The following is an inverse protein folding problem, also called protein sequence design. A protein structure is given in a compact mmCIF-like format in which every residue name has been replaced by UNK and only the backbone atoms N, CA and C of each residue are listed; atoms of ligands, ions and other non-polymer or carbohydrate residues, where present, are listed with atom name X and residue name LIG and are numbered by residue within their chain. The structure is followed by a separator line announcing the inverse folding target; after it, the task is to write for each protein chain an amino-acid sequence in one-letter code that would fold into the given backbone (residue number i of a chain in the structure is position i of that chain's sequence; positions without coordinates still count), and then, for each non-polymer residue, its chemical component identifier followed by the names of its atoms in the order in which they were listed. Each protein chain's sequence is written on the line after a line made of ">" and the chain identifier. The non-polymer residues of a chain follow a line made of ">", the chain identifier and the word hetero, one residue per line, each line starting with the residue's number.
data_IF_373646908029
#
_entry.id   IF_373646908029
#
_cell.length_a   1.000
_cell.length_b   1.000
_cell.length_c   1.000
_cell.angle_alpha   90.00
_cell.angle_beta   90.00
_cell.angle_gamma   90.00
#
_symmetry.space_group_name_H-M   'P 1'
#
loop_
_entity.id
_entity.type
_entity.pdbx_description
1 polymer ?
#
# COMPACT_ATOMS: atom_id res chain seq x y z
N UNK A 1 25.61 -29.38 -13.97
CA UNK A 1 25.11 -28.76 -12.56
C UNK A 1 23.90 -27.17 -13.24
N UNK A 2 22.45 -27.35 -13.31
CA UNK A 2 21.49 -27.01 -13.92
C UNK A 2 21.73 -25.58 -13.24
N UNK A 3 21.02 -23.95 -13.89
CA UNK A 3 21.53 -23.35 -13.39
C UNK A 3 19.97 -23.27 -11.91
N UNK A 4 20.52 -22.67 -10.66
CA UNK A 4 19.73 -22.46 -9.75
C UNK A 4 19.01 -20.87 -10.00
N UNK A 5 17.70 -21.34 -9.94
CA UNK A 5 16.51 -20.41 -10.19
C UNK A 5 16.16 -19.74 -8.95
N UNK A 6 16.92 -18.38 -8.52
CA UNK A 6 16.71 -17.81 -7.58
C UNK A 6 15.26 -17.50 -7.23
N UNK A 7 14.14 -17.78 -6.22
CA UNK A 7 12.63 -17.43 -6.66
C UNK A 7 12.91 -15.23 -6.50
N UNK A 8 12.19 -14.83 -7.15
CA UNK A 8 12.71 -13.36 -6.92
C UNK A 8 12.35 -12.51 -5.70
N UNK A 9 13.02 -12.09 -4.89
CA UNK A 9 12.36 -11.29 -3.66
C UNK A 9 11.47 -11.14 -3.54
N UNK A 10 10.53 -11.52 -3.80
CA UNK A 10 9.07 -10.76 -3.01
C UNK A 10 9.13 -10.13 -2.10
N UNK A 11 8.73 -8.78 -2.64
CA UNK A 11 9.15 -7.63 -0.91
C UNK A 11 8.02 -8.69 0.10
N UNK A 12 8.99 -8.63 0.90
CA UNK A 12 7.98 -9.00 2.61
C UNK A 12 7.01 -7.97 2.85
N UNK A 13 5.91 -7.96 3.20
CA UNK A 13 4.98 -6.88 4.37
C UNK A 13 6.63 -6.62 4.83
N UNK A 14 6.37 -5.05 4.73
CA UNK A 14 7.13 -4.36 5.67
C UNK A 14 6.23 -3.71 7.01
N UNK A 15 5.31 -3.93 6.34
CA UNK A 15 3.99 -2.98 7.22
C UNK A 15 3.31 -3.95 8.06
N UNK A 16 2.65 -3.95 9.61
CA UNK A 16 1.77 -4.10 9.64
C UNK A 16 0.76 -3.81 10.45
N UNK A 17 0.63 -2.70 10.03
CA UNK A 17 -0.90 -2.03 10.14
C UNK A 17 -1.36 -1.26 8.49
N UNK A 18 -2.61 -1.53 8.46
CA UNK A 18 -3.00 -0.20 7.45
C UNK A 18 -4.31 0.12 7.63
N UNK A 19 -4.31 1.47 7.66
CA UNK A 19 -5.33 2.63 7.81
C UNK A 19 -5.24 3.81 7.10
N UNK A 20 -6.90 4.45 6.71
CA UNK A 20 -7.17 4.94 6.38
C UNK A 20 -7.20 6.34 7.29
N UNK A 21 -6.68 7.90 6.49
CA UNK A 21 -6.90 9.04 7.12
C UNK A 21 -7.60 10.04 6.09
N UNK A 22 -8.45 10.83 6.63
CA UNK A 22 -9.72 11.70 5.83
C UNK A 22 -8.03 12.95 5.68
N UNK A 23 -8.39 13.42 4.23
CA UNK A 23 -7.08 14.63 4.24
C UNK A 23 -7.31 15.89 3.19
N UNK A 24 -7.04 16.74 3.61
CA UNK A 24 -7.59 18.06 2.24
C UNK A 24 -8.14 17.71 1.42
N UNK A 25 -7.84 16.23 0.28
CA UNK A 25 -8.22 16.28 -0.65
C UNK A 25 -8.57 14.81 -1.46
N UNK A 26 -8.87 14.50 -0.30
CA UNK A 26 -9.01 13.03 0.18
C UNK A 26 -9.68 11.80 1.50
N UNK A 27 -9.02 10.63 1.20
CA UNK A 27 -8.66 9.73 2.01
C UNK A 27 -7.29 8.78 1.18
N UNK A 28 -6.30 9.14 2.59
CA UNK A 28 -5.09 8.98 2.38
C UNK A 28 -4.89 7.26 3.21
N UNK A 29 -4.35 6.10 2.14
CA UNK A 29 -4.22 4.88 2.47
C UNK A 29 -2.88 5.28 3.43
N UNK A 30 -2.64 4.68 5.02
CA UNK A 30 -1.33 4.60 5.68
C UNK A 30 -0.99 2.84 5.48
N UNK A 31 -0.10 3.03 5.37
CA UNK A 31 0.71 1.76 6.11
C UNK A 31 2.11 1.61 7.33
N UNK A 32 1.42 1.58 8.41
CA UNK A 32 2.07 1.84 9.56
C UNK A 32 2.47 3.28 10.20
N UNK A 33 1.11 4.18 10.03
CA UNK A 33 1.34 5.86 9.73
C UNK A 33 1.99 5.99 8.46
N UNK A 34 2.87 5.46 7.63
CA UNK A 34 3.13 6.11 6.61
C UNK A 34 2.35 6.13 5.79
N UNK A 35 2.14 6.88 5.20
CA UNK A 35 1.36 7.29 3.46
C UNK A 35 2.14 6.55 1.93
N UNK A 36 1.79 5.95 1.41
CA UNK A 36 2.83 5.00 0.73
C UNK A 36 2.34 5.59 -0.51
N UNK A 37 3.49 5.61 -1.47
CA UNK A 37 3.66 6.34 -2.92
C UNK A 37 3.36 5.69 -3.97
N UNK A 38 2.90 5.89 -4.58
CA UNK A 38 2.62 5.58 -5.78
C UNK A 38 3.87 5.24 -7.16
N UNK A 39 3.80 4.89 -7.94
CA UNK A 39 5.28 4.65 -8.67
C UNK A 39 4.94 6.18 -9.41
N UNK A 40 4.25 6.81 -9.30
CA UNK A 40 4.00 8.06 -10.01
C UNK A 40 4.81 9.12 -8.94
N UNK A 41 5.14 8.82 -7.98
CA UNK A 41 5.57 9.45 -6.36
C UNK A 41 4.59 10.15 -5.98
N UNK A 42 3.53 10.07 -5.99
CA UNK A 42 2.00 10.58 -5.51
C UNK A 42 1.70 9.76 -4.12
N UNK A 43 1.32 10.63 -3.42
CA UNK A 43 0.71 9.88 -2.13
C UNK A 43 -0.29 9.53 -2.29
N UNK A 44 -0.80 8.14 -2.31
CA UNK A 44 -1.71 7.23 -2.46
C UNK A 44 -3.18 7.77 -1.52
N UNK A 45 -3.48 8.73 -2.10
CA UNK A 45 -4.84 9.44 -1.76
C UNK A 45 -5.78 9.07 -2.99
N UNK A 46 -7.09 9.00 -2.06
CA UNK A 46 -8.27 8.00 -2.61
C UNK A 46 -9.32 9.21 -2.72
N UNK A 47 -10.22 9.77 -3.76
CA UNK A 47 -11.52 10.97 -3.86
C UNK A 47 -12.60 10.49 -2.87
N UNK A 48 -12.50 9.08 -2.28
CA UNK A 48 -13.23 8.68 -1.61
C UNK A 48 -13.00 7.80 -0.20
N UNK A 49 -13.58 7.40 0.50
CA UNK A 49 -13.59 6.36 1.84
C UNK A 49 -13.79 5.21 1.26
N UNK A 50 -14.76 4.71 0.64
CA UNK A 50 -15.18 3.58 0.11
C UNK A 50 -13.92 2.47 -0.57
N UNK A 51 -13.21 3.87 -1.63
CA UNK A 51 -12.54 3.62 -2.48
C UNK A 51 -10.84 3.07 -1.49
N UNK A 52 -10.89 3.55 -0.64
CA UNK A 52 -9.82 4.44 0.21
C UNK A 52 -9.81 2.24 1.18
N UNK A 53 -11.06 1.96 1.77
CA UNK A 53 -11.11 0.90 2.23
C UNK A 53 -11.06 -0.22 1.90
N UNK A 54 -11.63 0.12 0.16
CA UNK A 54 -11.17 -1.71 -0.58
C UNK A 54 -9.69 -1.46 -0.73
N UNK A 55 -9.06 -0.24 -0.87
CA UNK A 55 -7.61 -0.49 -1.17
C UNK A 55 -6.68 -1.06 0.08
N UNK A 56 -7.22 -0.58 1.23
CA UNK A 56 -6.49 -0.97 2.51
C UNK A 56 -6.47 -2.70 2.42
N UNK A 57 -7.81 -3.00 2.59
CA UNK A 57 -8.69 -4.58 2.72
C UNK A 57 -7.75 -4.97 1.63
N UNK A 58 -7.27 -4.88 0.13
CA UNK A 58 -6.04 -5.35 -0.43
C UNK A 58 -4.86 -6.04 0.07
N UNK A 59 -4.59 -4.74 1.01
CA UNK A 59 -3.36 -4.88 1.29
C UNK A 59 -2.80 -5.49 2.48
N UNK A 60 -4.57 -5.64 3.60
CA UNK A 60 -4.07 -6.07 4.82
C UNK A 60 -4.56 -7.60 4.62
N UNK A 61 -5.26 -8.09 3.50
CA UNK A 61 -5.35 -9.55 2.99
C UNK A 61 -3.91 -10.24 2.52
#
# INVERSE_FOLDING_TARGET
>A
MGPTMTPPNLPRRFYKTVDIAPVETGFAVRLDRATPKTPAKKALVLPTKAAAELVAAAWDA
#
